data_IF_938782357851
#
_entry.id   IF_938782357851
#
_cell.length_a   1.000
_cell.length_b   1.000
_cell.length_c   1.000
_cell.angle_alpha   90.00
_cell.angle_beta   90.00
_cell.angle_gamma   90.00
#
_symmetry.space_group_name_H-M   'P 1'
#
loop_
_entity.id
_entity.type
_entity.pdbx_description
1 polymer ?
#
# COMPACT_ATOMS: atom_id res chain seq x y z
N UNK A 1 24.13 9.46 87.36
CA UNK A 1 24.62 8.20 86.88
C UNK A 1 24.87 8.64 84.87
N UNK A 2 26.50 9.19 85.02
CA UNK A 2 27.21 8.08 84.36
C UNK A 2 26.62 8.17 83.21
N UNK A 3 27.30 8.56 81.74
CA UNK A 3 29.05 8.67 81.16
C UNK A 3 29.23 7.06 80.94
N UNK A 4 29.45 6.71 79.42
CA UNK A 4 30.60 7.14 78.70
C UNK A 4 30.26 7.09 77.17
N UNK A 5 30.87 8.04 76.55
CA UNK A 5 31.44 7.81 75.34
C UNK A 5 33.04 8.32 74.98
N UNK A 6 33.94 8.07 74.18
CA UNK A 6 33.62 6.69 72.79
C UNK A 6 35.14 5.82 73.49
N UNK A 7 35.83 5.71 72.31
CA UNK A 7 36.33 6.05 71.72
C UNK A 7 36.65 5.75 69.79
N UNK A 8 37.79 6.28 69.25
CA UNK A 8 38.02 5.96 67.70
C UNK A 8 39.23 5.61 66.76
N UNK A 9 39.31 4.97 65.85
CA UNK A 9 40.39 4.89 64.51
C UNK A 9 41.58 4.79 65.35
N UNK A 10 42.24 4.32 64.28
CA UNK A 10 42.83 4.12 62.78
C UNK A 10 43.84 3.33 62.22
N UNK A 11 43.89 3.28 60.89
CA UNK A 11 44.80 3.34 59.99
C UNK A 11 44.18 2.80 58.88
N UNK A 12 44.60 3.31 57.66
CA UNK A 12 45.82 3.70 57.26
C UNK A 12 46.96 2.80 56.24
N UNK A 13 46.89 2.67 54.70
CA UNK A 13 48.01 2.94 53.94
C UNK A 13 48.23 2.05 52.63
N UNK A 14 48.46 2.74 52.08
CA UNK A 14 49.42 2.39 50.43
C UNK A 14 49.20 1.60 49.68
N UNK A 15 49.28 1.12 48.80
CA UNK A 15 50.11 2.07 47.99
C UNK A 15 50.17 1.99 46.41
N UNK A 16 50.24 2.85 45.18
CA UNK A 16 50.28 2.83 44.06
C UNK A 16 51.82 2.26 43.75
N UNK A 17 52.07 1.72 42.70
CA UNK A 17 53.05 1.93 41.44
C UNK A 17 53.56 0.86 40.41
N UNK A 18 53.17 0.87 39.17
CA UNK A 18 53.96 0.55 37.90
C UNK A 18 54.36 -0.39 37.67
N UNK A 19 55.02 -1.17 35.99
CA UNK A 19 54.78 -0.19 35.05
C UNK A 19 54.91 -1.52 33.74
N UNK A 20 54.85 -0.84 32.45
CA UNK A 20 55.19 -1.64 31.00
C UNK A 20 55.72 -2.82 30.71
N UNK A 21 55.60 -3.29 30.14
CA UNK A 21 55.79 -3.12 28.56
C UNK A 21 54.94 -3.90 27.49
N UNK A 22 55.74 -3.29 25.87
CA UNK A 22 55.10 -3.36 24.77
C UNK A 22 55.74 -4.91 24.71
N UNK A 23 54.68 -5.52 23.76
CA UNK A 23 54.47 -5.12 22.17
C UNK A 23 53.17 -6.26 21.38
N UNK A 24 52.72 -5.76 20.04
CA UNK A 24 53.42 -5.83 18.35
C UNK A 24 52.54 -4.92 17.95
N UNK A 25 52.07 -5.12 17.04
CA UNK A 25 51.25 -4.70 15.72
C UNK A 25 50.56 -5.81 15.40
N UNK A 26 49.49 -5.89 14.05
CA UNK A 26 49.49 -5.15 12.77
C UNK A 26 48.10 -4.84 12.29
N UNK A 27 48.44 -3.51 11.72
CA UNK A 27 47.66 -3.00 10.16
C UNK A 27 46.03 -2.99 9.83
N UNK A 28 45.29 -1.78 10.15
CA UNK A 28 44.30 -1.58 8.59
C UNK A 28 42.79 -1.65 9.06
N UNK A 29 42.15 -0.51 9.23
CA UNK A 29 41.56 0.12 8.69
C UNK A 29 40.24 0.94 9.77
N UNK A 30 40.84 1.63 9.41
CA UNK A 30 40.29 3.06 10.32
C UNK A 30 39.07 3.45 9.94
N UNK A 31 38.15 2.97 10.24
CA UNK A 31 36.54 2.99 9.74
C UNK A 31 36.23 4.26 11.02
N UNK A 32 36.45 5.60 10.36
CA UNK A 32 36.25 6.43 11.19
C UNK A 32 34.40 7.27 11.22
N UNK A 33 34.21 6.67 12.23
CA UNK A 33 32.22 6.67 12.10
C UNK A 33 32.01 8.20 12.61
N UNK A 34 32.22 8.98 12.42
CA UNK A 34 32.19 10.18 12.53
C UNK A 34 30.45 10.10 12.68
N UNK A 35 30.05 9.64 14.48
CA UNK A 35 28.58 9.40 14.77
C UNK A 35 28.11 11.36 14.86
N UNK A 36 27.12 11.24 13.95
CA UNK A 36 26.26 13.10 14.48
C UNK A 36 25.29 12.20 15.18
N UNK A 37 26.04 12.77 16.72
CA UNK A 37 25.10 13.02 17.67
C UNK A 37 24.38 14.04 17.35
N UNK A 38 23.40 13.91 16.23
CA UNK A 38 22.16 15.39 16.34
C UNK A 38 21.15 15.05 17.26
N UNK A 39 20.40 15.73 17.92
CA UNK A 39 19.55 16.16 18.89
C UNK A 39 18.54 14.93 18.14
N UNK A 40 18.61 13.76 19.66
CA UNK A 40 17.93 13.02 18.95
C UNK A 40 15.73 13.58 19.29
N UNK A 41 16.09 14.25 17.98
CA UNK A 41 14.43 14.66 17.79
C UNK A 41 13.46 13.36 17.82
N UNK A 42 12.54 12.91 17.79
CA UNK A 42 11.39 12.14 17.61
C UNK A 42 11.83 12.24 15.62
N UNK A 43 12.26 10.77 15.34
CA UNK A 43 11.62 11.07 13.98
C UNK A 43 10.49 10.63 13.48
N UNK A 44 9.76 11.54 12.90
CA UNK A 44 8.17 10.64 12.04
C UNK A 44 8.38 9.68 12.05
N UNK A 45 7.59 8.89 12.73
CA UNK A 45 7.21 6.88 12.44
C UNK A 45 6.53 7.39 11.30
N UNK A 46 6.94 7.03 10.21
CA UNK A 46 5.92 6.81 8.71
C UNK A 46 4.80 5.94 9.10
N UNK A 47 3.86 7.06 9.29
CA UNK A 47 2.21 6.22 9.29
C UNK A 47 2.03 5.19 8.01
N UNK A 48 2.28 4.32 7.96
CA UNK A 48 2.14 3.16 7.50
C UNK A 48 0.65 3.05 7.53
N UNK A 49 -0.10 3.75 6.01
CA UNK A 49 -1.15 4.20 5.85
C UNK A 49 -2.48 3.29 6.46
N UNK A 50 -3.70 3.33 6.87
CA UNK A 50 -4.65 3.05 7.74
C UNK A 50 -4.63 3.30 9.10
N UNK A 51 -5.73 3.65 9.58
CA UNK A 51 -5.82 3.70 11.04
C UNK A 51 -4.55 2.77 12.23
N UNK A 52 -4.52 2.83 13.21
CA UNK A 52 -4.06 2.16 13.98
C UNK A 52 -4.86 1.98 15.24
N UNK A 53 -4.40 0.60 15.77
CA UNK A 53 -5.33 0.52 17.37
C UNK A 53 -4.44 -0.59 18.13
N UNK A 54 -5.72 -0.70 19.32
CA UNK A 54 -5.13 -2.24 20.30
C UNK A 54 -6.60 -2.49 20.79
N UNK A 55 -6.50 -3.70 20.57
CA UNK A 55 -7.81 -4.63 21.15
C UNK A 55 -7.67 -4.50 22.67
N UNK A 56 -8.74 -3.91 23.70
CA UNK A 56 -9.26 -3.88 24.54
C UNK A 56 -10.08 -4.11 25.59
N UNK A 57 -10.42 -5.38 24.88
CA UNK A 57 -11.50 -6.05 25.73
C UNK A 57 -12.56 -6.47 24.95
N UNK A 58 -13.80 -7.15 25.56
CA UNK A 58 -15.32 -6.93 24.86
C UNK A 58 -16.11 -5.65 25.17
N UNK A 59 -17.16 -5.08 24.14
CA UNK A 59 -18.07 -4.68 24.93
C UNK A 59 -19.01 -5.47 25.73
N UNK A 60 -19.91 -6.64 25.23
CA UNK A 60 -20.05 -7.27 26.02
C UNK A 60 -20.07 -9.09 24.95
N UNK A 61 -20.12 -9.82 25.53
CA UNK A 61 -20.16 -11.42 25.34
C UNK A 61 -21.57 -11.57 25.33
N UNK A 62 -22.34 -11.95 23.84
CA UNK A 62 -23.38 -12.67 23.88
C UNK A 62 -23.45 -14.16 23.99
N UNK A 63 -24.93 -14.97 23.80
CA UNK A 63 -24.94 -16.79 23.92
C UNK A 63 -23.78 -17.15 22.57
N UNK A 64 -23.61 -18.57 22.87
CA UNK A 64 -23.00 -19.45 22.42
C UNK A 64 -23.54 -19.48 21.22
N UNK A 65 -23.26 -19.70 19.93
CA UNK A 65 -24.05 -19.87 18.53
C UNK A 65 -23.57 -21.66 18.43
N UNK A 66 -24.03 -22.33 18.20
CA UNK A 66 -23.68 -24.15 17.85
C UNK A 66 -24.15 -24.19 15.95
N UNK A 67 -22.87 -24.55 15.31
CA UNK A 67 -22.47 -24.30 13.63
C UNK A 67 -22.24 -25.46 13.23
N UNK A 68 -22.73 -25.57 11.72
CA UNK A 68 -21.49 -26.83 11.23
C UNK A 68 -19.85 -27.16 11.16
N UNK A 69 -19.53 -26.18 11.70
CA UNK A 69 -18.12 -25.84 12.19
C UNK A 69 -17.81 -26.08 13.52
N UNK A 70 -19.06 -26.00 14.71
CA UNK A 70 -18.35 -26.07 15.72
C UNK A 70 -19.53 -25.89 16.68
N UNK A 71 -18.85 -24.40 17.93
CA UNK A 71 -19.81 -23.91 18.90
C UNK A 71 -18.51 -23.23 19.54
N UNK A 72 -18.92 -21.76 19.21
CA UNK A 72 -18.60 -20.41 19.20
C UNK A 72 -19.10 -19.10 20.13
N UNK A 73 -18.58 -18.64 20.85
CA UNK A 73 -18.89 -17.32 21.95
C UNK A 73 -19.18 -16.40 21.14
N UNK A 74 -20.14 -15.28 21.21
CA UNK A 74 -20.16 -14.58 20.33
C UNK A 74 -19.82 -13.20 21.06
N UNK A 75 -19.24 -12.17 20.53
CA UNK A 75 -18.85 -11.01 21.20
C UNK A 75 -19.01 -9.76 20.23
N UNK A 76 -18.80 -8.77 20.82
CA UNK A 76 -18.77 -6.88 20.37
C UNK A 76 -17.40 -6.72 20.57
N UNK A 77 -16.54 -6.44 20.26
CA UNK A 77 -15.05 -6.16 20.17
C UNK A 77 -14.46 -4.79 20.51
N UNK A 78 -13.80 -4.69 21.33
CA UNK A 78 -13.49 -2.91 21.72
C UNK A 78 -12.11 -2.89 20.84
N UNK A 79 -11.80 -1.93 19.83
CA UNK A 79 -10.75 -1.62 19.32
C UNK A 79 -10.34 -0.28 19.48
N UNK A 80 -9.52 0.26 20.26
CA UNK A 80 -9.13 1.39 20.83
C UNK A 80 -7.78 1.54 19.74
N UNK A 81 -8.25 2.64 19.07
CA UNK A 81 -7.67 4.06 17.95
C UNK A 81 -6.39 4.45 18.62
N UNK A 82 -5.29 5.07 18.20
CA UNK A 82 -4.39 5.92 19.11
C UNK A 82 -4.68 7.08 19.29
N UNK A 83 -5.70 7.51 19.04
CA UNK A 83 -6.29 9.11 19.00
C UNK A 83 -6.93 8.61 20.51
N UNK A 84 -7.24 7.48 20.62
CA UNK A 84 -8.54 7.59 21.96
C UNK A 84 -9.86 6.41 21.64
N UNK A 85 -10.11 7.02 20.43
CA UNK A 85 -11.19 6.58 20.28
C UNK A 85 -11.67 4.92 19.98
N UNK A 86 -13.30 4.40 20.43
CA UNK A 86 -13.12 3.01 20.92
C UNK A 86 -14.07 2.32 20.11
N UNK A 87 -14.12 1.98 19.11
CA UNK A 87 -15.10 1.26 17.85
C UNK A 87 -15.18 0.11 18.45
N UNK A 88 -16.85 -0.17 18.24
CA UNK A 88 -17.16 -1.64 18.24
C UNK A 88 -16.83 -2.05 16.71
N UNK A 89 -16.53 -3.34 16.98
CA UNK A 89 -15.94 -4.18 16.20
C UNK A 89 -16.62 -5.85 16.35
N UNK A 90 -16.85 -6.41 15.12
CA UNK A 90 -17.31 -7.91 14.69
C UNK A 90 -16.37 -8.44 14.51
N UNK A 91 -15.69 -10.16 14.14
CA UNK A 91 -14.65 -11.17 14.19
C UNK A 91 -15.29 -11.16 12.64
N UNK A 92 -14.38 -10.96 11.73
CA UNK A 92 -14.38 -11.84 10.28
C UNK A 92 -13.54 -13.26 9.79
N UNK A 93 -12.74 -13.71 10.81
CA UNK A 93 -12.32 -14.74 11.10
C UNK A 93 -12.59 -15.73 12.42
N UNK A 94 -13.86 -16.89 12.09
CA UNK A 94 -14.37 -17.52 13.41
C UNK A 94 -13.26 -18.71 13.32
N UNK A 95 -12.18 -19.00 12.56
CA UNK A 95 -11.22 -19.76 12.25
C UNK A 95 -9.58 -19.48 13.45
N UNK A 96 -9.60 -17.91 13.49
CA UNK A 96 -8.23 -17.45 14.50
C UNK A 96 -9.36 -17.04 16.02
N UNK A 97 -8.32 -17.45 16.71
CA UNK A 97 -8.72 -16.75 18.56
C UNK A 97 -8.13 -15.19 17.96
N UNK A 98 -8.83 -14.30 18.79
CA UNK A 98 -8.38 -13.18 19.77
C UNK A 98 -7.14 -13.20 20.18
N UNK A 99 -6.72 -12.05 20.47
CA UNK A 99 -5.25 -12.20 21.34
C UNK A 99 -5.16 -11.17 22.04
N UNK A 100 -5.19 -11.37 23.99
CA UNK A 100 -5.47 -9.90 24.48
C UNK A 100 -4.29 -8.99 23.75
N UNK A 101 -4.58 -7.73 24.04
CA UNK A 101 -3.84 -6.61 23.72
C UNK A 101 -3.07 -6.61 22.26
N UNK A 102 -3.70 -7.29 21.28
CA UNK A 102 -2.73 -7.44 20.17
C UNK A 102 -2.97 -6.03 19.01
N UNK A 103 -2.09 -5.47 18.73
CA UNK A 103 -2.06 -4.47 17.65
C UNK A 103 -3.16 -4.51 16.42
N UNK A 104 -3.58 -3.69 15.95
CA UNK A 104 -4.16 -3.71 14.54
C UNK A 104 -3.99 -2.51 14.05
N UNK A 105 -3.72 -2.62 12.49
CA UNK A 105 -3.75 -1.81 11.48
C UNK A 105 -5.22 -1.92 10.45
N UNK A 106 -5.36 -1.58 9.74
CA UNK A 106 -6.54 -0.82 8.84
C UNK A 106 -5.59 -1.62 7.58
N UNK A 107 -6.77 -2.43 6.91
CA UNK A 107 -6.24 -2.68 5.12
C UNK A 107 -7.22 -2.54 4.46
N UNK A 108 -7.19 -2.68 3.01
CA UNK A 108 -8.10 -3.36 2.12
C UNK A 108 -9.21 -4.59 2.89
N UNK A 109 -10.09 -5.07 2.28
CA UNK A 109 -11.03 -6.07 2.07
C UNK A 109 -10.13 -7.15 1.21
N UNK A 110 -9.53 -7.24 0.05
CA UNK A 110 -8.66 -7.92 -0.82
C UNK A 110 -7.15 -8.21 0.50
N UNK A 111 -7.02 -7.72 0.89
CA UNK A 111 -5.66 -7.99 2.12
C UNK A 111 -6.18 -8.75 2.78
N UNK A 112 -7.29 -9.12 3.07
CA UNK A 112 -8.15 -9.79 3.99
C UNK A 112 -7.00 -10.45 4.50
N UNK A 113 -6.59 -11.04 5.72
CA UNK A 113 -5.26 -11.82 6.31
C UNK A 113 -5.70 -13.74 6.54
N UNK A 114 -7.54 -13.61 6.54
CA UNK A 114 -7.98 -14.34 8.18
C UNK A 114 -8.04 -15.77 6.94
N UNK A 115 -8.31 -17.09 7.78
CA UNK A 115 -8.45 -18.36 7.25
C UNK A 115 -10.06 -18.46 6.82
N UNK A 116 -11.01 -17.50 6.46
CA UNK A 116 -12.07 -17.49 5.67
C UNK A 116 -11.91 -17.18 4.54
N UNK A 117 -13.53 -17.19 4.14
CA UNK A 117 -13.51 -16.80 2.57
C UNK A 117 -14.15 -15.59 2.26
N UNK A 118 -13.69 -14.43 2.91
CA UNK A 118 -14.37 -13.41 3.04
C UNK A 118 -14.55 -12.32 1.99
N UNK A 119 -13.10 -12.28 1.28
CA UNK A 119 -13.19 -12.09 -0.58
C UNK A 119 -13.90 -12.33 -1.58
N UNK A 120 -14.79 -13.69 -0.61
CA UNK A 120 -15.67 -14.11 -1.67
C UNK A 120 -17.60 -13.14 -1.80
N UNK A 121 -17.45 -12.65 -0.91
CA UNK A 121 -18.96 -11.90 -0.58
C UNK A 121 -19.01 -10.51 0.24
N UNK A 122 -17.80 -10.07 0.75
CA UNK A 122 -17.84 -9.02 1.16
C UNK A 122 -18.86 -8.06 1.57
N UNK A 123 -19.02 -7.77 0.32
CA UNK A 123 -20.14 -6.85 0.21
C UNK A 123 -21.46 -7.07 0.97
N UNK A 124 -21.81 -8.52 1.02
CA UNK A 124 -22.67 -8.84 2.06
C UNK A 124 -22.91 -8.74 3.10
N UNK A 125 -21.10 -8.88 3.83
CA UNK A 125 -20.91 -8.81 5.48
C UNK A 125 -20.64 -6.95 5.38
N UNK A 126 -20.67 -6.17 4.86
CA UNK A 126 -20.72 -4.54 4.82
C UNK A 126 -22.44 -4.57 5.02
N UNK A 127 -23.50 -5.12 4.01
CA UNK A 127 -24.69 -4.89 4.45
C UNK A 127 -25.34 -5.54 5.53
N UNK A 128 -24.68 -6.72 5.82
CA UNK A 128 -24.86 -7.23 7.14
C UNK A 128 -25.07 -6.23 8.29
N UNK A 129 -23.38 -5.39 8.22
CA UNK A 129 -23.02 -4.48 9.49
C UNK A 129 -23.63 -2.70 9.38
N UNK A 130 -24.44 -2.66 7.83
CA UNK A 130 -25.36 -1.55 7.64
C UNK A 130 -26.92 -1.79 8.45
N UNK A 131 -27.27 -3.19 8.07
CA UNK A 131 -28.42 -3.22 8.24
C UNK A 131 -29.03 -3.91 9.48
N UNK A 132 -28.07 -3.89 10.38
CA UNK A 132 -28.22 -4.69 11.71
C UNK A 132 -27.50 -4.42 12.73
N UNK A 133 -27.92 -4.62 14.50
CA UNK A 133 -26.98 -4.08 15.39
C UNK A 133 -25.86 -4.04 15.14
N UNK A 134 -25.17 -2.86 15.74
CA UNK A 134 -25.74 -1.61 16.67
C UNK A 134 -25.77 -0.59 15.31
N UNK A 135 -25.70 -0.56 14.36
CA UNK A 135 -26.46 0.06 13.30
C UNK A 135 -27.80 0.40 13.17
N UNK A 136 -28.67 -0.30 12.99
CA UNK A 136 -30.10 -1.05 13.46
C UNK A 136 -30.28 -1.03 14.76
N UNK A 137 -31.42 -0.80 15.55
CA UNK A 137 -31.35 -0.33 16.94
C UNK A 137 -32.17 -1.89 17.17
N UNK A 138 -32.37 -2.33 18.51
CA UNK A 138 -32.40 -3.96 18.27
C UNK A 138 -33.98 -4.08 18.38
N UNK A 139 -35.18 -2.63 18.63
CA UNK A 139 -36.59 -3.11 18.75
C UNK A 139 -36.91 -2.90 17.02
N UNK A 140 -36.01 -2.45 16.19
CA UNK A 140 -36.28 -2.32 14.71
C UNK A 140 -36.00 -4.00 14.15
N UNK A 141 -34.97 -3.93 14.43
CA UNK A 141 -34.00 -5.21 13.58
C UNK A 141 -35.14 -6.69 14.59
N UNK A 142 -35.35 -6.87 15.97
CA UNK A 142 -36.33 -7.49 16.23
C UNK A 142 -37.85 -7.18 15.62
N UNK A 143 -38.14 -6.30 15.02
CA UNK A 143 -39.41 -6.54 14.01
C UNK A 143 -39.35 -6.93 12.84
N UNK A 144 -38.05 -6.33 12.15
CA UNK A 144 -37.92 -7.07 10.46
C UNK A 144 -37.80 -8.09 11.01
N UNK A 145 -36.95 -9.14 11.94
CA UNK A 145 -36.66 -10.31 11.54
C UNK A 145 -37.63 -10.80 12.58
N UNK A 146 -38.90 -10.51 13.16
CA UNK A 146 -40.04 -11.46 13.89
C UNK A 146 -39.56 -11.72 15.00
N UNK A 147 -38.07 -11.34 15.48
CA UNK A 147 -37.72 -12.18 16.77
C UNK A 147 -38.47 -10.74 18.13
N UNK A 148 -39.46 -11.66 18.70
CA UNK A 148 -39.91 -10.93 19.36
C UNK A 148 -39.73 -11.29 20.97
N UNK A 149 -39.28 -9.74 21.68
CA UNK A 149 -38.13 -9.88 22.74
C UNK A 149 -36.81 -9.81 22.47
N UNK A 150 -36.20 -9.71 21.42
CA UNK A 150 -35.01 -9.39 21.09
C UNK A 150 -34.32 -8.92 21.94
N UNK A 151 -33.20 -8.96 22.32
CA UNK A 151 -32.12 -7.91 23.53
C UNK A 151 -30.71 -8.13 22.68
N UNK A 152 -30.41 -6.79 23.04
CA UNK A 152 -28.74 -6.22 22.51
C UNK A 152 -27.95 -7.63 21.82
N UNK A 153 -27.79 -8.59 23.00
CA UNK A 153 -27.24 -9.61 23.20
C UNK A 153 -27.20 -10.74 21.85
N UNK A 154 -28.70 -11.16 21.94
CA UNK A 154 -28.77 -11.89 21.10
C UNK A 154 -28.96 -11.25 19.25
N UNK A 155 -29.45 -10.02 19.46
CA UNK A 155 -29.42 -9.01 18.09
C UNK A 155 -27.71 -8.85 17.45
N UNK A 156 -26.52 -8.90 18.69
CA UNK A 156 -25.46 -9.16 18.06
C UNK A 156 -25.16 -10.54 18.10
N UNK A 157 -25.12 -11.65 18.92
CA UNK A 157 -25.14 -13.01 18.24
C UNK A 157 -25.53 -13.23 16.80
N UNK A 158 -26.72 -12.88 16.28
CA UNK A 158 -27.58 -13.35 14.86
C UNK A 158 -26.26 -12.67 14.24
N UNK A 159 -26.26 -11.45 14.35
CA UNK A 159 -25.59 -10.34 13.33
C UNK A 159 -23.79 -11.16 13.10
N UNK A 160 -23.16 -11.51 14.42
CA UNK A 160 -22.37 -12.17 14.53
C UNK A 160 -21.93 -13.21 13.49
N UNK A 161 -23.31 -14.27 14.00
CA UNK A 161 -23.36 -15.51 12.97
C UNK A 161 -23.39 -14.82 11.36
N UNK A 162 -24.59 -14.85 11.10
CA UNK A 162 -24.37 -14.03 9.81
C UNK A 162 -23.44 -13.71 9.22
N UNK A 163 -22.78 -12.69 9.91
CA UNK A 163 -21.16 -12.24 9.27
C UNK A 163 -20.06 -13.56 8.98
N UNK A 164 -20.43 -14.54 9.79
CA UNK A 164 -19.37 -15.25 9.54
C UNK A 164 -20.02 -16.74 8.80
N UNK A 165 -21.04 -16.50 8.67
CA UNK A 165 -21.76 -17.47 7.31
C UNK A 165 -20.89 -17.03 6.11
N UNK A 166 -21.20 -15.63 5.82
CA UNK A 166 -20.20 -14.67 4.61
C UNK A 166 -19.31 -15.09 4.37
N UNK A 167 -18.46 -14.70 5.84
CA UNK A 167 -16.67 -14.56 6.09
C UNK A 167 -15.86 -15.64 5.99
N UNK A 168 -16.73 -17.06 6.36
CA UNK A 168 -16.11 -17.87 7.11
C UNK A 168 -16.77 -19.47 6.56
N UNK A 169 -18.08 -19.19 5.98
CA UNK A 169 -18.85 -20.46 5.19
C UNK A 169 -19.20 -21.07 6.31
N UNK A 170 -19.79 -21.00 7.84
CA UNK A 170 -20.59 -21.47 8.77
C UNK A 170 -21.77 -21.07 8.67
N UNK A 171 -22.70 -22.94 9.37
CA UNK A 171 -24.22 -22.69 9.22
C UNK A 171 -24.62 -22.30 10.85
N UNK A 172 -25.26 -21.80 10.82
CA UNK A 172 -26.33 -22.54 12.44
C UNK A 172 -27.11 -23.46 12.39
N UNK A 173 -26.39 -24.68 13.56
CA UNK A 173 -27.06 -25.84 13.33
C UNK A 173 -27.31 -26.38 14.91
N UNK A 174 -28.35 -27.09 14.49
CA UNK A 174 -28.25 -28.03 16.25
C UNK A 174 -27.88 -29.11 16.18
N UNK A 175 -27.65 -29.88 17.09
CA UNK A 175 -26.94 -31.11 17.62
C UNK A 175 -26.73 -31.79 18.64
N UNK A 176 -28.44 -32.74 18.74
CA UNK A 176 -28.35 -33.37 20.23
C UNK A 176 -29.35 -32.53 21.21
N UNK A 177 -28.70 -32.46 22.23
CA UNK A 177 -28.38 -30.76 23.25
C UNK A 177 -28.35 -29.64 22.62
N UNK A 178 -27.23 -29.60 22.06
CA UNK A 178 -26.45 -28.11 21.45
C UNK A 178 -27.81 -27.30 20.24
N UNK A 179 -28.53 -26.47 21.14
CA UNK A 179 -29.72 -25.79 20.57
C UNK A 179 -29.20 -24.42 20.64
N UNK A 180 -29.81 -23.79 19.36
CA UNK A 180 -29.56 -22.21 19.40
C UNK A 180 -30.55 -21.39 19.62
N UNK A 181 -30.44 -20.32 20.54
CA UNK A 181 -32.02 -19.20 20.88
C UNK A 181 -32.25 -19.11 19.42
N UNK A 182 -34.03 -18.93 19.74
CA UNK A 182 -34.87 -19.04 18.58
C UNK A 182 -34.82 -17.26 17.81
N UNK A 183 -34.07 -16.68 18.82
CA UNK A 183 -34.48 -14.87 18.03
C UNK A 183 -32.77 -14.75 17.31
N UNK A 184 -31.87 -15.45 18.39
CA UNK A 184 -30.87 -15.24 17.56
C UNK A 184 -30.83 -16.03 16.09
N UNK A 185 -31.84 -17.29 15.76
CA UNK A 185 -31.90 -18.07 14.40
C UNK A 185 -32.85 -17.03 13.55
N UNK A 186 -33.98 -16.58 14.26
CA UNK A 186 -34.49 -15.63 13.26
C UNK A 186 -33.78 -14.15 13.24
N UNK A 187 -33.03 -13.70 13.19
CA UNK A 187 -31.99 -12.32 12.98
C UNK A 187 -31.10 -13.02 12.04
N UNK A 188 -30.21 -14.34 12.02
CA UNK A 188 -29.51 -14.47 11.33
C UNK A 188 -30.00 -15.21 9.86
N UNK A 189 -31.40 -15.64 10.17
CA UNK A 189 -32.07 -16.05 9.07
C UNK A 189 -32.61 -14.64 8.08
N UNK A 190 -33.12 -13.74 9.11
CA UNK A 190 -33.68 -12.37 8.31
C UNK A 190 -32.18 -11.76 7.47
N UNK A 191 -31.16 -11.89 8.07
CA UNK A 191 -29.73 -11.38 7.43
C UNK A 191 -29.59 -12.17 6.57
N UNK A 192 -29.54 -13.29 6.15
CA UNK A 192 -29.14 -14.27 5.43
C UNK A 192 -30.19 -14.14 4.31
N UNK A 193 -31.32 -13.88 3.90
CA UNK A 193 -32.27 -13.47 3.43
C UNK A 193 -32.38 -12.17 2.59
N UNK A 194 -31.70 -11.41 3.54
CA UNK A 194 -31.63 -10.04 2.64
C UNK A 194 -30.40 -9.40 2.29
N UNK A 195 -29.78 -10.53 2.74
CA UNK A 195 -27.92 -9.67 2.29
C UNK A 195 -27.89 -9.78 0.65
N UNK A 196 -27.75 -8.66 0.22
CA UNK A 196 -27.46 -8.18 -1.51
C UNK A 196 -26.05 -7.59 -1.32
N UNK A 197 -25.64 -7.71 -2.53
CA UNK A 197 -24.35 -7.00 -3.08
C UNK A 197 -25.14 -5.33 -3.86
N UNK A 198 -24.60 -4.60 -3.59
CA UNK A 198 -25.12 -3.16 -3.88
C UNK A 198 -24.04 -1.89 -3.86
N UNK A 199 -23.79 -1.12 -4.64
CA UNK A 199 -23.13 0.35 -4.59
C UNK A 199 -23.02 0.68 -3.42
N UNK A 200 -24.12 0.67 -2.41
CA UNK A 200 -23.41 1.34 -1.05
C UNK A 200 -23.20 0.48 -0.13
N UNK A 201 -22.76 -0.70 -0.66
CA UNK A 201 -22.23 -2.04 0.37
C UNK A 201 -20.52 -2.29 -0.08
N UNK A 202 -20.13 -1.82 -1.05
CA UNK A 202 -19.11 -1.61 -1.82
C UNK A 202 -17.98 -1.54 -0.39
N UNK A 203 -16.97 -1.75 -0.56
CA UNK A 203 -15.78 -1.27 0.16
C UNK A 203 -15.55 0.14 0.72
N UNK A 204 -15.99 0.35 2.08
CA UNK A 204 -15.39 1.76 2.07
C UNK A 204 -14.34 2.64 2.04
N UNK A 205 -14.11 3.74 1.88
CA UNK A 205 -12.87 4.39 1.55
C UNK A 205 -12.38 4.24 2.60
N UNK A 206 -10.93 3.78 2.55
CA UNK A 206 -10.23 4.65 3.93
C UNK A 206 -10.22 5.87 4.21
N UNK A 207 -9.44 5.54 5.58
CA UNK A 207 -9.91 7.09 6.48
C UNK A 207 -9.38 8.32 5.96
N UNK A 208 -7.97 7.44 5.83
CA UNK A 208 -6.43 8.24 5.01
C UNK A 208 -5.77 7.14 4.73
N UNK A 209 -5.09 7.42 3.30
CA UNK A 209 -4.00 6.54 2.97
C UNK A 209 -3.27 7.21 2.00
N UNK A 210 -1.76 7.13 1.34
CA UNK A 210 -1.42 7.18 0.47
C UNK A 210 -0.36 6.15 -0.44
N UNK A 211 -0.83 5.61 -1.75
CA UNK A 211 -0.11 4.55 -2.22
C UNK A 211 0.46 5.06 -3.19
N UNK A 212 1.96 4.69 -3.16
CA UNK A 212 2.50 4.13 -2.30
C UNK A 212 2.96 4.83 -1.18
N UNK A 213 3.32 4.17 0.06
CA UNK A 213 3.64 4.39 1.09
C UNK A 213 5.19 5.26 1.25
N UNK A 214 6.20 4.90 0.24
CA UNK A 214 7.49 5.61 0.31
C UNK A 214 7.84 5.90 -1.47
N UNK A 215 9.00 6.33 -1.25
CA UNK A 215 9.17 6.54 -2.93
C UNK A 215 10.82 7.09 -2.88
N UNK A 216 11.85 6.25 -3.57
CA UNK A 216 13.69 7.29 -4.02
C UNK A 216 13.61 7.66 -5.11
N UNK A 217 13.98 8.81 -5.51
CA UNK A 217 14.61 9.22 -6.63
C UNK A 217 16.10 9.91 -6.25
N UNK A 218 16.06 11.28 -7.63
CA UNK A 218 16.99 11.79 -7.66
C UNK A 218 16.72 13.49 -7.49
N UNK A 219 17.36 14.42 -6.79
CA UNK A 219 17.32 15.51 -6.50
C UNK A 219 17.25 15.87 -7.67
N UNK A 220 16.31 17.71 -7.97
CA UNK A 220 16.31 17.98 -9.73
C UNK A 220 15.19 17.65 -10.08
N UNK A 221 14.64 16.51 -9.64
CA UNK A 221 12.94 15.72 -10.21
C UNK A 221 11.65 15.73 -9.64
N UNK A 222 10.31 15.49 -9.50
CA UNK A 222 9.45 15.04 -9.35
C UNK A 222 9.98 13.56 -8.91
N UNK A 223 9.32 13.54 -7.52
CA UNK A 223 9.79 12.14 -6.99
C UNK A 223 8.59 11.51 -6.45
N UNK A 224 7.83 9.97 -7.15
CA UNK A 224 6.99 9.86 -6.50
C UNK A 224 5.39 9.76 -7.03
N UNK A 225 4.59 8.97 -7.38
CA UNK A 225 3.16 9.28 -7.75
C UNK A 225 2.32 8.26 -6.28
N UNK A 226 1.96 9.60 -5.82
CA UNK A 226 1.24 9.22 -4.52
C UNK A 226 -0.46 9.50 -4.52
N UNK A 227 -1.02 8.53 -4.66
CA UNK A 227 -2.69 8.39 -5.19
C UNK A 227 -2.88 8.23 -3.55
N UNK A 228 -3.78 9.76 -3.30
CA UNK A 228 -4.65 9.77 -2.14
C UNK A 228 -6.15 9.12 -1.68
N UNK A 229 -6.32 8.18 -0.92
CA UNK A 229 -7.01 7.29 -0.74
C UNK A 229 -8.15 7.58 0.69
N UNK A 230 -9.13 8.58 0.89
CA UNK A 230 -9.92 9.12 1.83
C UNK A 230 -11.13 9.17 1.25
N UNK A 231 -12.02 8.88 3.05
CA UNK A 231 -13.10 9.22 2.99
C UNK A 231 -13.41 10.74 3.45
N UNK A 232 -12.93 11.82 3.64
CA UNK A 232 -12.93 12.87 3.68
C UNK A 232 -13.83 13.79 2.20
N UNK A 233 -14.85 14.69 2.64
CA UNK A 233 -15.30 15.12 1.77
C UNK A 233 -14.99 16.58 1.49
N UNK A 234 -14.13 17.06 2.20
CA UNK A 234 -13.34 18.28 2.34
C UNK A 234 -11.67 18.05 1.66
N UNK A 235 -11.22 18.86 0.92
CA UNK A 235 -9.75 19.07 0.45
C UNK A 235 -9.06 19.22 2.18
N UNK A 236 -7.63 18.21 2.21
CA UNK A 236 -6.63 17.74 3.27
C UNK A 236 -5.82 18.57 3.25
N UNK A 237 -5.25 19.27 4.08
CA UNK A 237 -3.97 19.90 3.68
C UNK A 237 -2.87 18.95 3.98
N UNK A 238 -1.46 19.19 2.94
CA UNK A 238 -0.26 18.47 2.81
C UNK A 238 0.43 19.79 3.80
N UNK A 239 1.32 18.69 4.63
CA UNK A 239 2.60 19.02 5.58
C UNK A 239 3.53 18.30 5.12
N UNK A 240 4.69 19.23 4.45
CA UNK A 240 5.74 18.87 3.95
C UNK A 240 6.89 18.50 4.95
N UNK A 241 7.39 17.80 5.72
CA UNK A 241 8.61 17.85 6.83
C UNK A 241 10.13 17.44 5.80
N UNK A 242 10.82 19.16 5.66
CA UNK A 242 11.97 18.42 4.83
C UNK A 242 12.98 19.54 4.70
N UNK A 243 13.95 19.83 3.84
CA UNK A 243 15.12 21.02 3.85
C UNK A 243 13.98 21.84 3.54
N UNK A 244 14.86 22.82 2.79
CA UNK A 244 14.02 23.94 2.35
C UNK A 244 14.40 23.87 0.76
N UNK A 245 12.88 24.35 0.18
CA UNK A 245 12.58 24.61 -0.95
C UNK A 245 12.25 22.59 -1.59
N UNK A 246 11.69 21.53 -0.95
CA UNK A 246 10.72 20.48 -0.87
C UNK A 246 9.57 21.17 -0.32
N UNK A 247 8.54 20.48 -1.97
CA UNK A 247 7.63 20.49 -1.70
C UNK A 247 7.02 19.46 -2.48
N UNK A 248 5.73 19.61 -1.98
CA UNK A 248 4.29 18.63 -2.86
C UNK A 248 3.88 19.35 -3.73
N UNK A 249 3.57 18.64 -4.78
CA UNK A 249 3.17 19.10 -6.53
C UNK A 249 2.56 18.09 -7.57
N UNK A 250 1.84 18.53 -7.97
CA UNK A 250 0.70 17.47 -8.92
C UNK A 250 1.67 16.94 -10.24
N UNK A 251 1.03 16.48 -10.74
CA UNK A 251 1.41 15.56 -12.03
C UNK A 251 2.36 16.60 -12.95
N UNK A 252 1.96 17.59 -13.16
CA UNK A 252 2.25 18.80 -13.84
C UNK A 252 3.65 19.28 -13.79
N UNK A 253 3.42 19.39 -12.12
CA UNK A 253 4.98 20.10 -11.48
C UNK A 253 4.22 21.33 -10.71
N UNK A 254 3.33 21.67 -10.57
CA UNK A 254 2.68 22.70 -9.77
C UNK A 254 2.65 22.52 -8.61
N UNK A 255 2.78 23.46 -7.30
CA UNK A 255 2.46 22.80 -6.29
C UNK A 255 1.14 22.48 -5.64
N UNK A 256 1.09 21.68 -4.63
CA UNK A 256 -0.15 21.43 -4.08
C UNK A 256 -0.12 21.75 -2.45
N UNK A 257 -1.09 21.98 -2.02
CA UNK A 257 -1.05 22.39 -0.85
C UNK A 257 -2.46 21.47 -0.13
N UNK A 258 -3.37 21.07 -0.83
CA UNK A 258 -4.28 20.51 0.08
C UNK A 258 -4.83 19.58 -1.48
N UNK A 259 -5.40 18.34 -0.82
CA UNK A 259 -5.63 17.00 -1.59
C UNK A 259 -6.86 16.47 -1.87
N UNK A 260 -7.61 15.78 -2.59
CA UNK A 260 -9.04 15.23 -2.35
C UNK A 260 -8.51 13.73 -2.63
N UNK A 261 -10.01 12.94 -1.99
CA UNK A 261 -10.33 11.56 -2.82
C UNK A 261 -9.74 11.12 -4.41
N UNK A 262 -8.80 10.21 -4.34
CA UNK A 262 -8.44 10.07 -5.89
C UNK A 262 -7.67 11.00 -6.77
N UNK A 263 -6.94 12.15 -5.96
CA UNK A 263 -6.00 12.88 -6.21
C UNK A 263 -4.58 12.41 -6.17
N UNK A 264 -3.33 12.60 -7.08
CA UNK A 264 -2.13 12.68 -7.40
C UNK A 264 -1.28 13.92 -7.00
N UNK A 265 -0.17 13.54 -6.08
CA UNK A 265 0.86 14.12 -5.90
C UNK A 265 1.92 13.52 -5.89
N UNK A 266 2.95 14.03 -6.38
CA UNK A 266 5.08 13.92 -6.26
C UNK A 266 5.33 14.44 -4.82
N UNK A 267 6.77 14.43 -4.91
CA UNK A 267 7.34 15.43 -4.16
C UNK A 267 8.85 15.94 -5.07
N UNK A 268 8.83 17.31 -4.95
CA UNK A 268 9.57 17.69 -6.08
C UNK A 268 10.82 18.29 -4.99
N UNK A 269 12.21 17.71 -5.40
CA UNK A 269 13.37 18.07 -4.60
C UNK A 269 14.09 18.86 -5.83
N UNK A 270 14.68 20.14 -5.04
CA UNK A 270 15.44 20.84 -6.01
C UNK A 270 16.83 20.47 -6.22
N UNK A 271 17.24 20.45 -7.60
CA UNK A 271 18.69 20.86 -8.52
C UNK A 271 19.61 20.87 -7.29
N UNK A 272 20.67 20.21 -7.05
CA UNK A 272 21.84 20.35 -6.51
C UNK A 272 21.51 20.06 -4.49
N UNK A 273 19.96 19.84 -4.42
CA UNK A 273 19.72 19.50 -2.68
C UNK A 273 20.40 17.71 -2.78
N UNK A 274 21.60 18.49 -1.20
CA UNK A 274 22.16 17.09 -0.69
C UNK A 274 21.34 15.75 -0.54
N UNK A 275 21.43 14.50 -0.61
CA UNK A 275 21.28 13.33 -0.41
C UNK A 275 20.28 13.24 1.01
N UNK A 276 19.18 13.11 0.90
CA UNK A 276 18.57 13.04 2.35
C UNK A 276 16.81 12.58 2.24
N UNK A 277 16.00 12.67 3.11
CA UNK A 277 14.53 12.79 3.01
C UNK A 277 13.99 13.70 3.61
N UNK A 278 12.45 13.40 2.97
CA UNK A 278 11.10 14.22 3.53
C UNK A 278 10.10 13.60 3.83
N UNK A 279 9.19 13.91 4.55
CA UNK A 279 7.87 13.28 4.86
C UNK A 279 7.00 13.99 4.42
N UNK A 280 6.00 13.43 3.67
CA UNK A 280 4.76 14.01 3.40
C UNK A 280 3.66 13.77 4.46
N UNK A 281 3.03 14.27 5.14
CA UNK A 281 1.67 14.09 6.16
C UNK A 281 0.67 14.92 5.45
N UNK A 282 -0.68 14.20 5.75
CA UNK A 282 -2.12 15.02 6.09
C UNK A 282 -2.59 14.45 7.29
N UNK A 283 -3.78 15.18 7.53
CA UNK A 283 -4.22 14.51 8.91
C UNK A 283 -6.13 15.07 8.94
N UNK A 284 -6.43 14.55 9.29
CA UNK A 284 -8.62 14.35 9.00
C UNK A 284 -9.24 14.10 9.90
N UNK A 285 -10.72 14.83 10.17
CA UNK A 285 -11.35 13.99 11.49
C UNK A 285 -11.84 13.28 10.46
N UNK A 286 -11.50 12.10 9.77
CA UNK A 286 -12.47 11.29 8.93
C UNK A 286 -13.53 10.37 10.18
N UNK A 287 -14.65 10.48 8.69
CA UNK A 287 -15.81 9.22 9.72
C UNK A 287 -15.23 7.46 9.44
N UNK A 288 -15.48 7.39 10.55
CA UNK A 288 -15.14 5.55 11.14
C UNK A 288 -16.65 5.23 9.99
N UNK A 289 -16.38 4.91 8.58
CA UNK A 289 -17.42 3.83 8.71
C UNK A 289 -17.75 2.93 8.85
N UNK A 290 -18.50 1.94 8.75
CA UNK A 290 -18.75 0.79 9.00
C UNK A 290 -18.26 -0.03 7.67
N UNK A 291 -17.90 -1.35 8.19
CA UNK A 291 -17.18 -2.06 7.35
C UNK A 291 -15.84 -2.35 6.94
N UNK A 292 -15.15 -1.17 7.27
CA UNK A 292 -13.55 -1.10 7.52
C UNK A 292 -12.94 -2.73 8.23
N UNK A 293 -11.98 -2.61 7.79
CA UNK A 293 -11.19 -3.68 8.09
C UNK A 293 -10.10 -3.87 8.67
N UNK A 294 -9.69 -4.58 10.12
CA UNK A 294 -8.58 -4.51 10.57
C UNK A 294 -7.62 -5.66 11.11
N UNK A 295 -6.41 -5.72 10.59
CA UNK A 295 -5.48 -6.61 10.67
C UNK A 295 -4.87 -7.23 12.10
N UNK A 296 -4.72 -7.95 12.66
CA UNK A 296 -4.63 -8.11 14.13
C UNK A 296 -3.29 -8.66 14.20
N UNK A 297 -2.24 -8.22 14.88
CA UNK A 297 -1.35 -8.96 15.32
C UNK A 297 -0.42 -8.70 16.46
N UNK A 298 0.20 -9.79 17.61
CA UNK A 298 0.60 -9.71 18.61
C UNK A 298 1.97 -11.08 18.41
N UNK A 299 3.11 -10.01 18.29
CA UNK A 299 4.63 -10.91 18.98
C UNK A 299 5.12 -11.78 17.25
N UNK A 300 4.39 -11.24 16.26
CA UNK A 300 4.15 -12.01 15.12
C UNK A 300 3.33 -13.32 14.79
N UNK A 301 2.44 -13.40 15.62
CA UNK A 301 0.80 -14.30 16.11
C UNK A 301 0.13 -13.07 15.32
N UNK A 302 -0.82 -13.95 13.89
CA UNK A 302 -1.79 -13.00 13.42
C UNK A 302 -3.16 -13.60 15.07
N UNK A 303 -3.65 -12.48 15.45
CA UNK A 303 -5.14 -12.50 15.59
C UNK A 303 -6.56 -12.21 14.88
N UNK A 304 -7.39 -12.50 15.53
CA UNK A 304 -8.21 -12.98 14.43
C UNK A 304 -8.98 -11.38 13.76
N UNK A 305 -9.16 -11.14 12.66
CA UNK A 305 -9.37 -9.63 12.09
C UNK A 305 -10.69 -9.40 11.74
N UNK A 306 -10.50 -8.08 12.25
CA UNK A 306 -11.81 -7.12 12.92
C UNK A 306 -12.22 -6.39 11.60
N UNK A 307 -13.65 -6.24 12.30
CA UNK A 307 -14.55 -5.15 10.98
C UNK A 307 -15.57 -4.58 11.95
N UNK A 308 -15.25 -3.33 11.52
CA UNK A 308 -16.09 -1.88 12.14
C UNK A 308 -17.62 -2.00 12.09
N UNK A 309 -18.35 -1.82 13.33
CA UNK A 309 -19.61 -2.11 13.15
C UNK A 309 -20.69 -1.33 13.46
N UNK A 310 -19.96 -0.06 13.44
CA UNK A 310 -20.76 1.28 14.11
C UNK A 310 -20.14 2.50 12.86
N UNK A 311 -20.50 3.87 12.65
CA UNK A 311 -20.39 4.85 12.30
C UNK A 311 -20.31 5.77 13.52
N UNK A 312 -18.29 6.00 13.43
CA UNK A 312 -17.94 7.21 14.92
C UNK A 312 -17.25 8.31 13.46
N UNK A 313 -16.35 8.97 14.32
CA UNK A 313 -15.71 10.32 14.14
C UNK A 313 -14.24 9.93 14.95
N UNK A 314 -13.05 9.80 14.23
CA UNK A 314 -11.60 9.86 14.35
C UNK A 314 -10.83 10.37 13.80
N UNK A 315 -9.57 11.01 14.60
CA UNK A 315 -8.66 11.73 13.73
C UNK A 315 -7.63 10.71 12.99
N UNK A 316 -7.78 10.66 11.67
CA UNK A 316 -6.49 9.92 11.28
C UNK A 316 -5.32 10.78 10.18
N UNK A 317 -4.31 10.16 10.80
CA UNK A 317 -2.92 11.06 10.07
C UNK A 317 -2.00 9.98 9.77
N UNK A 318 -1.40 10.19 8.32
CA UNK A 318 -1.37 9.51 7.28
C UNK A 318 0.36 10.20 6.77
N UNK A 319 1.16 9.24 6.14
CA UNK A 319 1.87 10.21 5.99
C UNK A 319 3.17 9.39 4.94
N UNK A 320 3.85 9.41 3.92
CA UNK A 320 4.93 9.33 2.88
C UNK A 320 6.12 9.71 2.98
N UNK A 321 6.90 8.38 2.93
CA UNK A 321 8.69 9.01 2.94
C UNK A 321 9.10 8.86 1.95
N UNK A 322 10.10 10.02 1.63
CA UNK A 322 10.69 10.61 0.09
C UNK A 322 11.95 10.47 0.55
N UNK A 323 12.74 9.86 -0.16
CA UNK A 323 14.55 9.75 -0.17
C UNK A 323 15.04 9.84 -1.45
N UNK A 324 15.91 10.62 -1.44
CA UNK A 324 16.79 11.18 -2.94
C UNK A 324 18.08 11.02 -2.60
N UNK A 325 18.82 10.49 -3.73
CA UNK A 325 20.38 10.70 -4.20
C UNK A 325 20.50 12.07 -4.87
N UNK A 326 21.45 12.54 -4.55
CA UNK A 326 22.34 13.97 -5.62
C UNK A 326 22.02 12.96 -6.94
N UNK A 327 21.75 14.45 -7.71
CA UNK A 327 21.15 14.55 -9.16
C UNK A 327 22.78 14.32 -9.75
N UNK A 328 22.98 13.41 -11.28
CA UNK A 328 23.79 13.90 -11.59
C UNK A 328 23.87 15.36 -12.22
N UNK A 329 24.55 15.88 -12.09
CA UNK A 329 25.27 17.15 -12.49
C UNK A 329 25.55 17.25 -14.10
N UNK A 330 24.99 17.84 -14.91
CA UNK A 330 24.90 17.65 -16.25
C UNK A 330 26.26 17.85 -16.72
N UNK A 331 26.75 16.48 -16.94
CA UNK A 331 28.32 16.69 -17.44
C UNK A 331 28.68 17.69 -18.54
N UNK A 332 29.78 19.14 -18.23
CA UNK A 332 29.52 19.89 -19.49
C UNK A 332 30.17 19.49 -20.94
N UNK A 333 29.23 19.57 -21.74
CA UNK A 333 29.57 19.49 -23.60
C UNK A 333 31.47 19.56 -23.68
N UNK A 334 31.77 18.60 -24.02
CA UNK A 334 33.39 18.82 -24.63
C UNK A 334 33.49 19.62 -25.09
N UNK A 335 33.93 20.71 -24.69
CA UNK A 335 34.25 22.33 -25.74
C UNK A 335 34.88 21.39 -26.84
N UNK A 336 34.26 22.74 -28.52
CA UNK A 336 34.23 21.86 -29.31
C UNK A 336 35.59 21.99 -30.11
N UNK A 337 36.52 20.87 -30.45
CA UNK A 337 37.74 20.46 -30.52
C UNK A 337 38.12 22.17 -31.44
N UNK A 338 39.66 22.00 -31.55
CA UNK A 338 40.39 23.65 -32.11
C UNK A 338 40.31 23.05 -33.36
N UNK A 339 39.74 23.51 -34.41
CA UNK A 339 39.53 23.60 -35.94
C UNK A 339 41.14 23.29 -36.37
N UNK A 340 41.62 22.78 -37.10
CA UNK A 340 42.78 22.36 -37.45
C UNK A 340 43.30 23.44 -38.26
N UNK A 341 44.65 24.01 -37.79
CA UNK A 341 45.29 25.11 -38.59
C UNK A 341 45.36 24.61 -39.91
N UNK A 342 45.57 25.47 -41.14
CA UNK A 342 45.69 25.03 -42.30
C UNK A 342 46.85 24.54 -42.72
N UNK A 343 46.89 23.36 -43.96
CA UNK A 343 48.56 22.73 -43.78
C UNK A 343 48.72 23.43 -45.03
N UNK A 344 50.43 23.75 -44.91
CA UNK A 344 50.83 24.31 -46.20
C UNK A 344 51.13 23.86 -47.89
N UNK A 345 50.48 24.75 -48.85
CA UNK A 345 50.73 24.09 -50.05
C UNK A 345 51.87 23.01 -50.05
N UNK A 346 51.49 22.38 -51.07
CA UNK A 346 52.10 21.80 -51.90
C UNK A 346 53.01 22.43 -53.18
N UNK A 347 54.62 22.43 -53.35
CA UNK A 347 55.12 22.56 -54.12
C UNK A 347 54.68 22.27 -55.77
N UNK A 348 54.55 22.68 -57.21
CA UNK A 348 54.40 22.86 -58.28
C UNK A 348 54.84 21.84 -59.27
N UNK A 349 54.26 20.28 -59.44
CA UNK A 349 55.25 19.75 -60.63
C UNK A 349 55.63 20.31 -62.11
N UNK A 350 55.98 19.97 -62.64
CA UNK A 350 56.24 20.29 -64.03
C UNK A 350 55.50 19.35 -65.01
N UNK A 351 55.14 20.07 -65.93
CA UNK A 351 53.77 19.60 -66.96
C UNK A 351 54.96 19.13 -68.42
N UNK A 352 54.72 17.96 -68.91
CA UNK A 352 54.40 17.76 -70.40
C UNK A 352 53.18 17.30 -70.81
N UNK A 353 52.07 18.16 -71.43
CA UNK A 353 51.55 17.39 -72.87
C UNK A 353 51.86 16.06 -73.97
N UNK A 354 51.10 16.57 -75.08
CA UNK A 354 50.16 15.98 -74.96
C UNK A 354 48.98 14.86 -75.69
N UNK A 355 47.97 15.05 -75.98
CA UNK A 355 46.86 14.43 -77.16
C UNK A 355 46.68 12.89 -76.90
N UNK A 356 45.31 12.21 -78.18
CA UNK A 356 44.46 12.45 -78.25
C UNK A 356 42.91 11.80 -78.74
N UNK A 357 41.86 12.70 -78.71
CA UNK A 357 40.82 12.56 -79.24
C UNK A 357 39.71 11.43 -79.14
N UNK A 358 38.80 11.70 -78.69
CA UNK A 358 37.10 11.96 -79.78
C UNK A 358 36.42 10.14 -79.55
N UNK A 359 35.20 10.14 -79.66
CA UNK A 359 33.95 11.28 -79.73
C UNK A 359 32.72 9.95 -79.41
N UNK A 360 31.58 10.79 -79.53
CA UNK A 360 30.16 9.60 -79.86
C UNK A 360 29.48 8.75 -78.82
N UNK A 361 28.21 8.96 -78.58
CA UNK A 361 27.03 9.70 -78.49
C UNK A 361 26.11 9.28 -77.49
N UNK A 362 24.61 10.25 -77.00
CA UNK A 362 23.38 11.33 -77.31
C UNK A 362 22.45 10.47 -78.14
N UNK A 363 21.32 10.98 -77.77
CA UNK A 363 20.31 11.40 -76.97
C UNK A 363 19.09 11.60 -76.96
N UNK A 364 18.17 11.19 -76.58
CA UNK A 364 16.65 11.60 -76.73
C UNK A 364 15.77 10.42 -75.68
N UNK A 365 14.15 10.72 -75.25
CA UNK A 365 13.72 12.39 -75.47
C UNK A 365 12.29 11.77 -74.34
N UNK A 366 11.05 13.07 -74.84
CA UNK A 366 9.93 12.72 -73.76
C UNK A 366 8.85 13.22 -74.74
N UNK A 367 7.61 12.77 -74.54
CA UNK A 367 6.55 13.36 -74.29
C UNK A 367 5.53 12.81 -73.85
N UNK A 368 4.72 13.41 -72.64
CA UNK A 368 3.27 14.43 -72.67
C UNK A 368 2.12 13.55 -72.55
N UNK A 369 0.70 13.93 -72.39
CA UNK A 369 0.38 14.10 -70.93
C UNK A 369 -2.02 14.15 -71.45
N UNK A 370 -2.09 13.91 -70.43
CA UNK A 370 -3.36 13.94 -69.57
C UNK A 370 -4.31 14.25 -70.54
N UNK A 371 -6.06 13.69 -70.33
CA UNK A 371 -7.05 14.46 -70.07
C UNK A 371 -7.93 13.88 -68.71
N UNK A 372 -8.57 14.95 -68.45
CA UNK A 372 -9.65 15.16 -67.39
C UNK A 372 -11.17 14.67 -67.29
N UNK A 373 -12.03 14.26 -66.56
CA UNK A 373 -13.04 14.61 -66.02
C UNK A 373 -13.01 14.88 -64.34
N UNK A 374 -13.73 15.20 -64.03
CA UNK A 374 -14.92 16.54 -63.42
C UNK A 374 -15.30 17.05 -62.37
N UNK A 375 -15.70 17.81 -61.04
CA UNK A 375 -15.69 18.16 -60.50
C UNK A 375 -17.11 18.27 -59.83
N UNK A 376 -17.65 18.01 -58.70
CA UNK A 376 -18.74 18.46 -57.89
C UNK A 376 -18.32 18.75 -56.43
N UNK A 377 -19.61 19.28 -55.32
CA UNK A 377 -19.16 20.68 -54.95
C UNK A 377 -19.20 20.43 -53.40
N UNK A 378 -18.03 21.49 -52.42
CA UNK A 378 -18.68 21.54 -51.18
C UNK A 378 -17.60 20.83 -50.06
N UNK A 379 -17.33 21.36 -48.80
CA UNK A 379 -16.31 20.92 -48.01
C UNK A 379 -16.16 20.43 -46.58
N UNK A 380 -15.16 19.63 -45.91
CA UNK A 380 -15.53 20.24 -44.46
C UNK A 380 -14.24 18.74 -43.92
N UNK A 381 -13.02 19.83 -43.00
CA UNK A 381 -12.26 18.88 -41.96
C UNK A 381 -11.23 18.31 -42.27
N UNK A 382 -10.76 17.75 -41.98
CA UNK A 382 -9.42 17.15 -42.15
C UNK A 382 -8.91 15.80 -41.31
N UNK A 383 -7.45 15.15 -41.78
CA UNK A 383 -7.20 14.09 -41.53
C UNK A 383 -6.03 14.05 -40.21
N UNK A 384 -6.60 12.76 -39.50
CA UNK A 384 -5.78 12.35 -38.63
C UNK A 384 -6.44 10.34 -38.61
N UNK A 385 -5.37 9.39 -38.53
CA UNK A 385 -4.02 9.61 -38.16
C UNK A 385 -3.65 7.92 -38.39
N UNK A 386 -2.86 7.65 -38.16
CA UNK A 386 -1.92 5.86 -38.50
C UNK A 386 -2.53 5.54 -37.67
N UNK A 387 -3.09 4.10 -38.76
CA UNK A 387 -1.61 2.66 -38.26
C UNK A 387 -1.94 2.43 -37.07
N UNK A 388 -1.89 0.82 -36.06
CA UNK A 388 -1.57 -0.39 -36.52
C UNK A 388 -2.27 -1.55 -36.58
N UNK A 389 -2.47 -2.25 -38.05
CA UNK A 389 -2.77 -3.70 -37.71
C UNK A 389 -1.65 -4.34 -37.84
N UNK A 390 -1.32 -5.11 -36.58
CA UNK A 390 -0.58 -6.23 -37.15
C UNK A 390 -0.07 -6.77 -35.56
N UNK A 391 0.08 -8.31 -36.20
CA UNK A 391 0.72 -8.50 -34.87
C UNK A 391 0.23 -9.33 -33.66
N UNK A 392 -1.37 -9.99 -33.86
CA UNK A 392 -1.85 -11.45 -33.12
C UNK A 392 -1.06 -12.55 -33.38
N UNK A 393 0.03 -12.90 -32.90
CA UNK A 393 1.02 -13.78 -33.48
C UNK A 393 2.05 -13.94 -32.64
N UNK A 394 2.04 -14.23 -31.35
CA UNK A 394 3.36 -14.49 -30.28
C UNK A 394 2.56 -15.50 -29.07
N UNK A 395 1.65 -15.50 -28.42
CA UNK A 395 0.87 -16.12 -27.11
C UNK A 395 1.01 -17.40 -27.39
N UNK A 396 0.53 -17.98 -28.18
CA UNK A 396 -0.22 -19.92 -28.22
C UNK A 396 1.40 -20.36 -28.02
N UNK A 397 2.17 -20.47 -28.77
CA UNK A 397 3.17 -21.04 -28.86
C UNK A 397 4.32 -21.60 -27.47
N UNK A 398 3.95 -20.19 -26.40
CA UNK A 398 4.35 -20.80 -25.09
C UNK A 398 3.81 -22.18 -24.27
N UNK A 399 2.27 -22.28 -24.35
CA UNK A 399 1.28 -23.03 -23.40
C UNK A 399 1.90 -24.58 -24.00
N UNK A 400 1.76 -24.50 -25.57
CA UNK A 400 1.99 -25.58 -25.83
C UNK A 400 2.85 -26.30 -25.49
N UNK A 401 4.22 -26.27 -25.45
CA UNK A 401 5.25 -26.58 -25.43
C UNK A 401 5.63 -27.19 -23.82
N UNK A 402 5.43 -26.59 -22.89
CA UNK A 402 5.72 -26.48 -21.74
C UNK A 402 4.75 -27.38 -20.81
N UNK A 403 3.73 -28.87 -21.73
CA UNK A 403 3.00 -29.89 -21.32
C UNK A 403 3.77 -31.36 -21.85
N UNK A 404 4.29 -30.62 -22.89
CA UNK A 404 4.86 -32.08 -24.04
C UNK A 404 5.63 -32.56 -22.81
N UNK A 405 6.57 -31.40 -21.94
CA UNK A 405 7.87 -31.84 -21.74
C UNK A 405 7.71 -32.51 -20.09
N UNK A 406 6.59 -32.37 -19.52
CA UNK A 406 6.53 -32.40 -17.94
C UNK A 406 5.70 -33.77 -18.62
N UNK A 407 4.86 -34.46 -19.52
CA UNK A 407 4.33 -35.65 -19.47
C UNK A 407 5.40 -36.54 -19.90
N UNK A 408 6.73 -36.30 -20.78
CA UNK A 408 7.51 -37.49 -20.98
C UNK A 408 8.89 -37.73 -19.83
N UNK A 409 9.26 -36.51 -19.10
CA UNK A 409 9.71 -36.74 -17.97
C UNK A 409 9.13 -37.75 -16.97
N UNK A 410 7.49 -37.95 -16.60
CA UNK A 410 7.03 -38.65 -16.18
C UNK A 410 7.51 -40.24 -16.32
N UNK A 411 6.45 -40.41 -17.64
CA UNK A 411 7.07 -41.68 -17.79
C UNK A 411 7.91 -41.89 -18.12
N UNK A 412 9.12 -41.48 -18.08
CA UNK A 412 10.55 -42.31 -18.34
C UNK A 412 11.14 -42.98 -16.88
N UNK A 413 10.44 -42.30 -15.30
CA UNK A 413 11.02 -42.78 -14.34
C UNK A 413 10.24 -44.02 -13.95
N UNK A 414 9.00 -45.23 -14.71
CA UNK A 414 8.53 -46.47 -13.92
C UNK A 414 9.22 -47.10 -14.76
N UNK A 415 10.46 -47.20 -15.25
CA UNK A 415 10.98 -48.29 -15.97
C UNK A 415 12.00 -48.90 -15.57
N UNK A 416 12.75 -48.86 -14.51
CA UNK A 416 13.55 -49.36 -13.62
C UNK A 416 13.70 -49.94 -12.48
N UNK A 417 12.84 -50.75 -11.87
CA UNK A 417 12.73 -51.81 -10.72
C UNK A 417 12.04 -53.08 -11.35
N UNK A 418 13.21 -53.98 -11.78
CA UNK A 418 12.64 -55.24 -12.28
C UNK A 418 14.05 -56.14 -11.88
#
# INVERSE_FOLDING_TARGET
MTITAPPASPKAGKGVKRTLTSLAATTAAGLLVLGFAGPASAEPEVLNGGAKGTYVGNWFSGPTVHTSGGSFGTSLFKLKLEDGTVLKTYCIDSKTSILDKANYTEDSWANYPGKGNFNTQPAKVHWILQNSYPTVDVAALGAASGAEGLNEKQAMAGTQAAIWHFSNGVELKESGNKKNNANVVKVYEYLLANAEDLPQTAEPDASLAFTPHEASGEAGKAIGEFTVETSATNPLPLTVNGPEGVIAVDLEGNPVENVSNGDKFAVLVPEGTEPGEATVSASVEAHVNVGRLFKGNKDGKQSQTLITAEKDSTKVDAGVKVTWVKGEEPSPEPSPEPSPEPSPEPSPEPTPTPTPSTPVETPSESPKPTPTPTPDDKPGLPVTGAALGGLIAAAVVAIGGGGAAMYLSRKRKSGHSA
#
